data_IF_406732497866
#
_entry.id   IF_406732497866
#
_cell.length_a   1.000
_cell.length_b   1.000
_cell.length_c   1.000
_cell.angle_alpha   90.00
_cell.angle_beta   90.00
_cell.angle_gamma   90.00
#
_symmetry.space_group_name_H-M   'P 1'
#
loop_
_entity.id
_entity.type
_entity.pdbx_description
1 polymer ?
#
# COMPACT_ATOMS: atom_id res chain seq x y z
N UNK A 1 -37.91 -37.97 -21.09
CA UNK A 1 -36.24 -38.06 -21.13
C UNK A 1 -35.99 -37.55 -22.18
N UNK A 2 -34.73 -36.75 -22.34
CA UNK A 2 -33.73 -37.00 -20.64
C UNK A 2 -32.88 -35.73 -21.22
N UNK A 3 -32.61 -34.76 -20.18
CA UNK A 3 -31.18 -34.66 -19.84
C UNK A 3 -30.20 -33.51 -20.78
N UNK A 4 -30.19 -32.22 -20.35
CA UNK A 4 -29.25 -31.23 -20.63
C UNK A 4 -27.80 -31.69 -20.79
N UNK A 5 -26.90 -30.23 -21.81
CA UNK A 5 -25.59 -30.65 -21.54
C UNK A 5 -24.89 -29.54 -21.83
N UNK A 6 -25.00 -28.31 -21.06
CA UNK A 6 -24.48 -27.39 -20.44
C UNK A 6 -22.73 -27.62 -20.70
N UNK A 7 -21.84 -27.08 -21.48
CA UNK A 7 -20.69 -27.81 -21.03
C UNK A 7 -19.80 -26.34 -20.26
N UNK A 8 -18.99 -26.92 -19.20
CA UNK A 8 -18.77 -25.67 -18.47
C UNK A 8 -17.29 -25.54 -19.18
N UNK A 9 -17.24 -23.91 -19.15
CA UNK A 9 -16.58 -23.07 -19.71
C UNK A 9 -15.73 -23.41 -18.79
N UNK A 10 -14.44 -24.02 -19.03
CA UNK A 10 -13.19 -24.58 -18.23
C UNK A 10 -12.59 -23.11 -17.70
N UNK A 11 -12.61 -22.88 -16.43
CA UNK A 11 -11.32 -22.26 -16.08
C UNK A 11 -10.53 -22.45 -16.20
N UNK A 12 -9.39 -21.72 -17.07
CA UNK A 12 -8.42 -21.70 -17.01
C UNK A 12 -7.58 -21.34 -15.78
N UNK A 13 -7.08 -22.49 -14.76
CA UNK A 13 -6.02 -22.24 -13.77
C UNK A 13 -5.12 -20.83 -13.82
N UNK A 14 -5.81 -19.56 -13.31
CA UNK A 14 -4.92 -18.90 -13.05
C UNK A 14 -3.94 -19.60 -11.71
N UNK A 15 -2.32 -19.14 -11.84
CA UNK A 15 -1.56 -20.12 -11.25
C UNK A 15 -1.20 -19.43 -9.95
N UNK A 16 -2.03 -18.04 -9.94
CA UNK A 16 -2.28 -17.72 -8.41
C UNK A 16 -3.29 -17.34 -8.48
N UNK A 17 -4.48 -18.07 -7.88
CA UNK A 17 -6.07 -17.97 -7.30
C UNK A 17 -6.26 -16.99 -6.36
N UNK A 18 -5.67 -15.83 -6.97
CA UNK A 18 -5.92 -14.29 -6.45
C UNK A 18 -7.31 -13.33 -7.14
N UNK A 19 -7.99 -14.06 -6.43
CA UNK A 19 -9.86 -13.14 -6.95
C UNK A 19 -9.01 -11.90 -6.64
N UNK A 20 -10.17 -11.02 -7.50
CA UNK A 20 -9.57 -9.22 -7.36
C UNK A 20 -10.18 -9.02 -5.95
N UNK A 21 -11.06 -9.69 -5.14
CA UNK A 21 -11.63 -9.29 -4.03
C UNK A 21 -10.41 -9.88 -3.10
N UNK A 22 -9.41 -10.51 -3.18
CA UNK A 22 -8.05 -10.41 -2.58
C UNK A 22 -6.82 -10.02 -2.38
N UNK A 23 -7.18 -9.21 -3.70
CA UNK A 23 -5.98 -7.44 -3.68
C UNK A 23 -6.69 -6.53 -3.33
N UNK A 24 -8.38 -6.59 -2.70
CA UNK A 24 -8.73 -5.15 -1.97
C UNK A 24 -8.90 -5.35 -0.66
N UNK A 25 -9.06 -4.35 0.02
CA UNK A 25 -9.36 -4.39 1.80
C UNK A 25 -10.65 -4.17 1.24
N UNK A 26 -11.27 -3.66 0.80
CA UNK A 26 -13.37 -3.83 0.78
C UNK A 26 -13.82 -4.08 -0.37
N UNK A 27 -14.25 -5.37 -0.89
CA UNK A 27 -14.57 -5.46 -2.07
C UNK A 27 -16.39 -5.42 -2.29
N UNK A 28 -16.89 -4.69 -1.54
CA UNK A 28 -18.15 -4.18 -1.32
C UNK A 28 -18.33 -2.71 -1.85
N UNK A 29 -17.51 -1.94 -2.50
CA UNK A 29 -17.65 -0.98 -2.53
C UNK A 29 -18.12 -0.31 -3.90
N UNK A 30 -19.50 0.14 -4.48
CA UNK A 30 -19.87 0.36 -5.45
C UNK A 30 -19.25 1.93 -6.16
N UNK A 31 -18.08 1.41 -6.61
CA UNK A 31 -17.44 2.59 -7.26
C UNK A 31 -18.17 4.24 -8.17
N UNK A 32 -17.23 4.88 -7.74
CA UNK A 32 -17.73 5.93 -8.17
C UNK A 32 -18.08 6.42 -9.40
N UNK A 33 -19.03 5.95 -9.72
CA UNK A 33 -19.46 5.95 -11.18
C UNK A 33 -19.47 7.29 -12.10
N UNK A 34 -19.69 8.24 -11.14
CA UNK A 34 -20.22 9.65 -11.85
C UNK A 34 -18.83 10.32 -11.58
N UNK A 35 -17.89 10.55 -12.91
CA UNK A 35 -17.36 11.85 -13.22
C UNK A 35 -16.04 12.79 -13.21
N UNK A 36 -15.67 11.96 -11.63
CA UNK A 36 -13.88 12.70 -11.33
C UNK A 36 -13.39 11.71 -10.98
N UNK A 37 -12.16 11.68 -12.06
CA UNK A 37 -11.20 10.08 -11.44
C UNK A 37 -10.57 11.41 -10.50
N UNK A 38 -10.71 10.83 -9.00
CA UNK A 38 -9.92 11.68 -8.45
C UNK A 38 -8.53 11.49 -8.42
N UNK A 39 -7.69 12.65 -8.71
CA UNK A 39 -6.09 12.03 -8.90
C UNK A 39 -5.95 12.96 -7.75
N UNK A 40 -4.84 11.53 -7.02
CA UNK A 40 -3.98 11.66 -6.31
C UNK A 40 -2.97 11.76 -6.46
N UNK A 41 -1.79 12.83 -5.88
CA UNK A 41 -0.38 13.00 -5.56
C UNK A 41 0.08 11.16 -4.73
N UNK A 42 1.30 10.24 -5.42
CA UNK A 42 1.07 9.35 -5.11
C UNK A 42 2.04 9.11 -3.94
N UNK A 43 1.78 9.08 -3.04
CA UNK A 43 2.85 8.75 -1.57
C UNK A 43 3.73 7.23 -2.37
N UNK A 44 5.45 7.45 -2.05
CA UNK A 44 6.37 6.82 -2.46
C UNK A 44 6.91 6.10 -1.24
N UNK A 45 6.29 6.76 -0.04
CA UNK A 45 7.29 6.49 1.36
C UNK A 45 8.26 6.95 1.42
N UNK A 46 8.25 8.50 0.95
CA UNK A 46 9.53 9.20 1.29
C UNK A 46 9.42 10.36 1.81
N UNK A 47 8.23 11.00 1.67
CA UNK A 47 7.40 12.49 1.94
C UNK A 47 6.77 12.35 3.03
N UNK A 48 6.51 13.41 4.03
CA UNK A 48 6.00 13.15 5.29
C UNK A 48 4.21 12.27 5.26
N UNK A 49 4.30 11.44 6.56
CA UNK A 49 3.02 11.17 6.10
C UNK A 49 1.96 11.79 6.51
N UNK A 50 2.20 12.85 7.37
CA UNK A 50 1.10 13.92 7.73
C UNK A 50 0.63 14.40 6.65
N UNK A 51 1.38 15.20 6.38
CA UNK A 51 0.87 16.16 4.87
C UNK A 51 0.15 15.37 4.12
N UNK A 52 0.50 13.74 3.46
CA UNK A 52 -0.12 13.11 2.90
C UNK A 52 -1.57 12.84 3.19
N UNK A 53 -1.64 12.39 4.39
CA UNK A 53 -2.96 12.17 5.07
C UNK A 53 -3.71 13.44 4.78
N UNK A 54 -3.58 15.06 4.99
CA UNK A 54 -4.14 15.77 5.13
C UNK A 54 -4.90 16.45 3.79
N UNK A 55 -3.45 16.51 2.85
CA UNK A 55 -4.57 16.52 1.59
C UNK A 55 -5.16 16.05 0.84
N UNK A 56 -5.21 13.99 1.15
CA UNK A 56 -5.83 13.28 0.68
C UNK A 56 -7.03 13.68 1.49
N UNK A 57 -7.57 13.74 2.79
CA UNK A 57 -8.55 13.69 3.53
C UNK A 57 -9.23 15.61 2.98
N UNK A 58 -8.41 16.27 2.47
CA UNK A 58 -9.12 17.49 1.98
C UNK A 58 -9.92 17.01 0.38
N UNK A 59 -9.63 16.23 -0.31
CA UNK A 59 -9.83 15.97 -1.75
C UNK A 59 -10.44 14.65 -1.63
N UNK A 60 -10.86 14.33 -0.57
CA UNK A 60 -11.68 13.51 0.02
C UNK A 60 -13.15 14.11 0.94
N UNK A 61 -13.15 15.11 0.79
CA UNK A 61 -14.21 16.08 2.10
C UNK A 61 -15.40 15.73 1.68
N UNK A 62 -16.04 15.18 0.23
CA UNK A 62 -17.32 14.65 0.18
C UNK A 62 -17.71 13.70 0.68
N UNK A 63 -16.60 12.70 1.07
CA UNK A 63 -16.64 11.18 1.47
C UNK A 63 -15.87 10.98 3.10
N UNK A 64 -16.15 11.84 3.55
CA UNK A 64 -15.08 12.24 5.02
C UNK A 64 -15.45 11.12 6.36
N UNK A 65 -17.62 11.03 5.88
CA UNK A 65 -17.97 9.99 6.45
C UNK A 65 -18.27 8.10 5.87
N UNK A 66 -17.56 8.38 4.82
CA UNK A 66 -17.66 6.25 4.30
C UNK A 66 -16.20 5.88 4.45
N UNK A 67 -16.13 5.49 5.42
CA UNK A 67 -14.54 4.56 5.88
C UNK A 67 -14.48 3.92 4.93
N UNK A 68 -15.44 3.33 4.04
CA UNK A 68 -15.27 2.15 3.31
C UNK A 68 -14.41 2.86 1.63
N UNK A 69 -15.08 3.91 1.01
CA UNK A 69 -14.62 4.78 0.22
C UNK A 69 -13.52 5.54 0.68
N UNK A 70 -13.18 5.78 1.88
CA UNK A 70 -11.86 6.25 2.25
C UNK A 70 -10.31 5.19 2.35
N UNK A 71 -10.87 4.12 2.59
CA UNK A 71 -9.65 3.23 2.68
C UNK A 71 -9.66 2.54 1.06
N UNK A 72 -10.48 2.85 0.45
CA UNK A 72 -10.65 2.08 -0.48
C UNK A 72 -9.81 2.80 -1.59
N UNK A 73 -10.08 4.42 -1.65
CA UNK A 73 -9.38 5.48 -2.72
C UNK A 73 -7.82 5.63 -1.99
N UNK A 74 -7.36 5.52 -0.48
CA UNK A 74 -6.40 6.07 0.08
C UNK A 74 -5.37 4.75 -0.80
N UNK A 75 -5.56 3.76 -1.45
CA UNK A 75 -4.90 2.75 -1.89
C UNK A 75 -4.15 3.44 -3.10
N UNK A 76 -5.55 3.88 -3.76
CA UNK A 76 -5.28 4.61 -5.16
C UNK A 76 -4.08 5.81 -4.92
N UNK A 77 -4.13 6.21 -4.00
CA UNK A 77 -3.40 7.67 -3.51
C UNK A 77 -1.54 6.92 -3.03
N UNK A 78 -1.26 5.54 -3.26
CA UNK A 78 0.01 5.37 -2.99
C UNK A 78 0.66 4.32 -4.05
N UNK A 79 1.65 4.11 -4.20
CA UNK A 79 2.58 3.67 -5.09
C UNK A 79 4.11 3.27 -4.18
N UNK A 80 4.52 1.65 -5.45
CA UNK A 80 5.41 1.18 -4.77
C UNK A 80 5.75 0.30 -3.66
N UNK A 81 6.42 0.38 -2.61
CA UNK A 81 6.94 0.03 -1.43
C UNK A 81 5.54 0.34 -0.68
N UNK A 82 4.71 1.68 -0.69
CA UNK A 82 3.60 1.76 0.27
C UNK A 82 2.03 1.51 -0.32
N UNK A 83 2.36 1.37 -1.43
CA UNK A 83 1.26 0.24 -2.16
C UNK A 83 1.16 -1.48 -1.38
N UNK A 84 2.33 -1.53 -1.50
CA UNK A 84 3.06 -2.87 -1.07
C UNK A 84 1.94 -3.23 0.02
N UNK A 85 2.88 -2.37 1.28
CA UNK A 85 2.43 -2.12 2.55
C UNK A 85 0.98 -2.29 2.77
N UNK A 86 0.15 -1.30 2.01
CA UNK A 86 -1.14 -1.44 2.40
C UNK A 86 -2.13 -2.77 1.81
N UNK A 87 -1.90 -2.76 0.72
CA UNK A 87 -2.37 -4.45 0.12
C UNK A 87 -2.04 -5.44 1.36
N UNK A 88 -0.96 -5.61 2.12
CA UNK A 88 -0.43 -6.64 2.56
C UNK A 88 -0.95 -6.42 4.25
N UNK A 89 -1.73 -5.31 4.82
CA UNK A 89 -2.70 -5.36 5.96
C UNK A 89 -3.35 -6.56 5.77
N UNK A 90 -3.83 -7.00 7.26
CA UNK A 90 -4.78 -8.09 6.84
C UNK A 90 -6.01 -7.30 6.91
N UNK A 91 -6.82 -8.02 6.31
CA UNK A 91 -8.53 -7.73 6.37
C UNK A 91 -8.88 -7.78 7.21
N UNK A 92 -8.92 -7.55 8.37
CA UNK A 92 -9.84 -8.14 9.64
C UNK A 92 -9.20 -7.00 10.55
N UNK A 93 -7.91 -6.34 10.64
CA UNK A 93 -7.36 -5.57 11.14
C UNK A 93 -7.70 -3.86 10.68
N UNK A 94 -8.07 -3.23 9.89
CA UNK A 94 -8.39 -2.25 9.13
C UNK A 94 -9.61 -2.22 9.24
N UNK A 95 -10.52 -1.70 10.51
CA UNK A 95 -12.50 -1.61 10.23
C UNK A 95 -12.65 -0.13 9.94
N UNK A 96 -12.10 1.01 10.30
CA UNK A 96 -12.12 2.08 10.11
C UNK A 96 -11.12 3.02 9.44
N UNK A 97 -11.21 4.02 9.07
CA UNK A 97 -10.34 5.02 8.48
C UNK A 97 -9.17 5.29 9.19
N UNK A 98 -9.53 5.84 10.42
CA UNK A 98 -9.03 5.96 11.73
C UNK A 98 -7.99 4.86 12.00
N UNK A 99 -8.51 3.49 11.73
CA UNK A 99 -7.51 2.39 12.27
C UNK A 99 -6.62 2.47 11.10
N UNK A 100 -6.64 2.42 9.67
CA UNK A 100 -5.90 2.63 8.64
C UNK A 100 -5.07 3.94 8.84
N UNK A 101 -5.32 5.16 8.94
CA UNK A 101 -4.49 6.51 9.35
C UNK A 101 -3.38 6.41 10.34
N UNK A 102 -4.18 5.68 11.58
CA UNK A 102 -2.94 5.22 12.69
C UNK A 102 -2.09 4.60 12.56
N UNK A 103 -2.54 3.25 11.89
CA UNK A 103 -1.06 2.48 10.98
C UNK A 103 -0.29 3.16 9.86
N UNK A 104 -0.92 3.75 9.03
CA UNK A 104 -0.24 4.18 8.09
C UNK A 104 0.91 5.58 8.90
N UNK A 105 0.69 6.40 9.97
CA UNK A 105 1.25 7.54 10.75
C UNK A 105 2.65 6.64 11.58
N UNK A 106 2.20 5.29 11.90
CA UNK A 106 2.96 4.47 12.50
C UNK A 106 3.87 3.73 11.84
N UNK A 107 4.01 3.13 10.40
CA UNK A 107 4.39 2.78 9.58
C UNK A 107 5.76 3.95 9.27
N UNK A 108 5.13 5.13 8.77
CA UNK A 108 5.94 5.99 8.00
C UNK A 108 6.53 7.27 9.44
N UNK A 109 5.86 6.57 10.71
CA UNK A 109 6.59 7.68 11.31
C UNK A 109 7.87 7.92 11.50
N UNK A 110 8.88 6.90 10.81
CA UNK A 110 10.09 7.14 11.20
C UNK A 110 11.13 7.34 9.63
N UNK A 111 10.96 8.15 8.59
CA UNK A 111 11.47 8.34 7.55
C UNK A 111 12.21 9.72 8.20
N UNK A 112 12.59 9.66 9.13
CA UNK A 112 14.00 10.56 9.48
C UNK A 112 15.29 9.57 9.86
N UNK A 113 15.32 8.60 10.00
CA UNK A 113 16.40 6.99 10.35
C UNK A 113 16.56 6.42 9.69
N UNK A 114 15.82 6.23 8.12
CA UNK A 114 16.56 5.65 6.60
C UNK A 114 17.19 6.59 5.96
N UNK A 115 18.02 7.90 6.36
CA UNK A 115 18.93 8.09 5.32
C UNK A 115 20.46 7.34 6.70
N UNK A 116 21.23 6.15 6.04
CA UNK A 116 21.79 6.43 6.70
C UNK A 116 22.61 7.21 7.00
N UNK A 117 22.85 7.11 8.39
CA UNK A 117 23.60 8.01 9.04
C UNK A 117 25.02 8.32 8.65
N UNK A 118 25.84 9.52 8.37
CA UNK A 118 26.84 9.56 7.85
C UNK A 118 27.92 8.50 8.87
N UNK A 119 27.70 8.44 9.67
CA UNK A 119 28.51 7.57 10.36
C UNK A 119 28.63 5.68 9.92
N UNK A 120 27.17 5.51 9.96
CA UNK A 120 27.41 4.13 9.45
C UNK A 120 28.00 4.10 7.61
N UNK A 121 27.58 5.33 6.85
CA UNK A 121 28.69 4.86 5.53
C UNK A 121 30.15 5.17 5.93
N UNK A 122 30.62 6.06 6.85
CA UNK A 122 32.16 6.31 7.20
C UNK A 122 32.41 4.48 7.52
N UNK A 123 31.34 3.77 8.54
CA UNK A 123 32.70 2.68 9.12
C UNK A 123 31.74 1.94 8.47
N UNK A 124 31.16 1.62 6.99
CA UNK A 124 31.41 0.60 6.07
C UNK A 124 32.56 0.28 5.22
N UNK A 125 32.79 2.13 4.60
CA UNK A 125 33.96 2.61 3.98
C UNK A 125 35.42 2.40 4.75
N UNK A 126 35.42 2.56 6.02
CA UNK A 126 36.65 1.91 7.15
C UNK A 126 36.84 0.62 6.91
N UNK A 127 35.70 -0.41 6.68
CA UNK A 127 36.05 -1.88 6.99
C UNK A 127 36.19 -2.38 5.57
N UNK A 128 36.59 -1.97 4.65
CA UNK A 128 36.87 -2.42 3.37
C UNK A 128 38.08 -2.06 2.99
N UNK A 129 38.91 -1.12 3.85
CA UNK A 129 40.27 -0.86 3.51
C UNK A 129 41.40 -1.56 5.06
N UNK A 130 40.69 -2.48 5.50
CA UNK A 130 41.41 -2.68 6.78
C UNK A 130 41.98 -4.22 6.33
N UNK A 131 41.37 -5.33 5.59
CA UNK A 131 41.84 -7.04 5.03
C UNK A 131 42.84 -6.55 4.26
N UNK A 132 43.97 -5.97 4.28
CA UNK A 132 45.32 -5.90 3.10
C UNK A 132 46.18 -5.86 3.69
N UNK A 133 46.85 -6.34 4.84
CA UNK A 133 48.40 -6.74 4.95
C UNK A 133 48.83 -7.57 6.11
N UNK A 134 49.05 -8.59 5.55
CA UNK A 134 49.98 -9.58 5.99
C UNK A 134 50.08 -10.70 5.41
N UNK A 135 51.37 -10.80 4.18
CA UNK A 135 52.38 -11.89 3.83
C UNK A 135 53.37 -11.14 3.51
N UNK A 136 54.52 -11.40 4.54
CA UNK A 136 55.70 -11.16 4.51
C UNK A 136 56.55 -12.60 5.29
#
# INVERSE_FOLDING_TARGET
>A
MVVLGGTPLRHRGDKYGLEAADLCLVPDVRLLADSKTLEFDKYKGSSWPCVHLAMYCQKMAAYIYDDKVLIYCFQDSLIGVALSWCVNLERGCIKTWRDLAEAFLKQYKHNKDMAPDRSRLQNMIKNEHEGFKEYA
#
